data_IF_431167423171
#
_entry.id   IF_431167423171
#
_cell.length_a   1.000
_cell.length_b   1.000
_cell.length_c   1.000
_cell.angle_alpha   90.00
_cell.angle_beta   90.00
_cell.angle_gamma   90.00
#
_symmetry.space_group_name_H-M   'P 1'
#
loop_
_entity.id
_entity.type
_entity.pdbx_description
1 polymer ?
#
# COMPACT_ATOMS: atom_id res chain seq x y z
N UNK A 1 13.05 7.70 3.26
CA UNK A 1 12.96 6.93 4.31
C UNK A 1 14.04 5.49 3.54
N UNK A 2 14.41 4.93 4.72
CA UNK A 2 15.25 3.86 4.10
C UNK A 2 14.75 2.34 4.38
N UNK A 3 14.87 1.14 3.34
CA UNK A 3 14.45 0.28 3.43
C UNK A 3 15.47 -0.76 4.67
N UNK A 4 14.74 -1.79 5.22
CA UNK A 4 15.40 -2.59 6.15
C UNK A 4 16.18 -3.35 5.13
N UNK A 5 16.89 -4.44 5.28
CA UNK A 5 17.50 -5.59 4.17
C UNK A 5 16.71 -6.57 4.24
N UNK A 6 16.61 -7.01 3.05
CA UNK A 6 16.11 -8.51 3.01
C UNK A 6 14.21 -8.64 2.79
N UNK A 7 13.52 -7.15 2.58
CA UNK A 7 12.38 -7.14 2.04
C UNK A 7 12.60 -7.70 0.48
N UNK A 8 11.39 -8.53 0.35
CA UNK A 8 10.65 -9.04 -0.65
C UNK A 8 9.82 -8.20 -1.49
N UNK A 9 9.86 -7.68 -2.49
CA UNK A 9 9.32 -6.52 -3.01
C UNK A 9 8.60 -7.46 -4.07
N UNK A 10 9.04 -8.48 -4.85
CA UNK A 10 8.20 -9.24 -5.36
C UNK A 10 7.26 -9.82 -4.67
N UNK A 11 6.93 -10.31 -3.57
CA UNK A 11 5.95 -10.96 -2.74
C UNK A 11 4.48 -9.49 -2.83
N UNK A 12 5.26 -8.12 -2.04
CA UNK A 12 4.45 -7.25 -2.37
C UNK A 12 3.84 -6.87 -3.79
N UNK A 13 4.40 -7.08 -4.86
CA UNK A 13 3.59 -7.20 -6.08
C UNK A 13 2.60 -7.95 -6.08
N UNK A 14 3.10 -9.11 -5.87
CA UNK A 14 1.93 -10.05 -6.03
C UNK A 14 0.76 -9.91 -5.23
N UNK A 15 0.61 -8.89 -4.14
CA UNK A 15 -0.34 -8.87 -3.40
C UNK A 15 -0.88 -7.78 -4.08
N UNK A 16 -0.87 -6.70 -5.19
CA UNK A 16 -1.22 -5.69 -5.33
C UNK A 16 -1.73 -5.55 -6.83
N UNK A 17 -2.71 -6.88 -6.97
CA UNK A 17 -3.21 -7.24 -8.68
C UNK A 17 -4.30 -5.91 -8.83
N UNK A 18 -4.12 -5.34 -10.38
CA UNK A 18 -4.47 -4.69 -11.31
C UNK A 18 -4.42 -3.20 -10.75
N UNK A 19 -3.44 -3.00 -9.87
CA UNK A 19 -2.59 -1.72 -9.09
C UNK A 19 -2.52 -1.16 -10.50
N UNK A 20 -2.70 0.27 -10.54
CA UNK A 20 -1.69 1.10 -11.40
C UNK A 20 -0.60 2.01 -10.59
N UNK A 21 -0.29 2.33 -11.15
CA UNK A 21 1.03 3.71 -11.09
C UNK A 21 0.93 4.34 -9.46
N UNK A 22 -0.60 4.78 -9.66
CA UNK A 22 -1.05 5.66 -8.60
C UNK A 22 -0.81 5.07 -7.30
N UNK A 23 -1.63 3.37 -7.15
CA UNK A 23 -1.87 2.74 -5.77
C UNK A 23 -0.30 2.86 -5.40
N UNK A 24 0.72 2.25 -6.35
CA UNK A 24 1.83 1.64 -6.58
C UNK A 24 2.58 2.51 -5.07
N UNK A 25 2.23 4.13 -5.72
CA UNK A 25 2.94 5.22 -4.91
C UNK A 25 2.48 5.43 -3.89
N UNK A 26 1.29 5.20 -3.39
CA UNK A 26 0.38 5.31 -2.14
C UNK A 26 0.71 4.37 -1.34
N UNK A 27 0.81 3.03 -1.87
CA UNK A 27 1.26 1.93 -1.00
C UNK A 27 3.03 2.16 -0.57
N UNK A 28 3.87 3.04 -1.22
CA UNK A 28 5.06 3.55 -0.86
C UNK A 28 5.18 4.19 0.26
N UNK A 29 4.04 5.26 0.21
CA UNK A 29 3.96 6.70 1.03
C UNK A 29 3.41 6.08 1.87
N UNK A 30 2.32 5.02 2.27
CA UNK A 30 1.29 4.28 3.49
C UNK A 30 2.07 3.88 4.57
N UNK A 31 3.45 2.96 3.49
CA UNK A 31 4.14 2.05 4.25
C UNK A 31 5.26 2.81 5.38
N UNK A 32 5.69 4.10 4.43
CA UNK A 32 6.93 5.23 5.05
C UNK A 32 5.90 5.87 6.36
N UNK A 33 4.64 5.88 6.08
CA UNK A 33 3.68 6.37 7.27
C UNK A 33 3.33 5.81 8.26
N UNK A 34 3.43 4.39 8.22
CA UNK A 34 3.45 3.58 9.46
C UNK A 34 5.20 3.18 9.99
N UNK A 35 5.89 2.77 9.10
CA UNK A 35 7.10 3.40 9.70
C UNK A 35 7.31 4.44 10.60
N UNK A 36 7.29 5.78 10.49
CA UNK A 36 7.06 6.93 10.51
C UNK A 36 6.24 7.19 12.21
N UNK A 37 4.95 6.69 11.97
CA UNK A 37 4.35 6.43 13.46
C UNK A 37 4.38 5.77 14.48
N UNK A 38 5.34 5.00 14.00
CA UNK A 38 6.36 3.93 15.30
C UNK A 38 7.42 4.73 15.18
N UNK A 39 7.85 5.84 15.11
CA UNK A 39 9.04 6.48 15.56
C UNK A 39 10.63 5.48 14.58
N UNK A 40 10.26 4.39 13.83
CA UNK A 40 11.21 3.97 12.73
C UNK A 40 11.63 5.09 12.24
N UNK A 41 13.04 4.44 11.03
CA UNK A 41 13.84 5.27 10.45
C UNK A 41 14.27 4.55 9.18
N UNK A 42 13.37 2.93 9.01
CA UNK A 42 13.27 2.17 8.51
C UNK A 42 11.90 1.20 7.94
N UNK A 43 11.44 1.35 7.05
CA UNK A 43 10.15 0.73 6.44
C UNK A 43 11.13 -0.87 6.32
N UNK A 44 9.86 -2.11 7.34
CA UNK A 44 9.82 -3.31 7.23
C UNK A 44 9.03 -3.97 6.09
N UNK A 45 8.47 -5.39 5.93
CA UNK A 45 7.96 -5.94 5.01
C UNK A 45 6.90 -5.56 5.60
N UNK A 46 6.28 -6.34 7.03
CA UNK A 46 5.22 -5.38 7.51
C UNK A 46 4.26 -4.31 7.09
N UNK A 47 5.46 -2.98 6.82
CA UNK A 47 4.74 -1.95 7.01
C UNK A 47 4.29 -2.19 5.35
N UNK A 48 4.29 -2.97 4.65
CA UNK A 48 4.07 -2.37 2.94
C UNK A 48 3.12 -3.90 3.17
N UNK A 49 2.68 -4.66 3.61
CA UNK A 49 1.75 -5.54 3.92
C UNK A 49 0.24 -5.18 4.12
N UNK A 50 0.83 -4.33 5.17
CA UNK A 50 -0.66 -3.27 6.09
C UNK A 50 -0.96 -2.01 4.42
N UNK A 51 0.44 -1.30 4.38
CA UNK A 51 -0.08 -0.63 3.21
C UNK A 51 -0.93 -1.15 2.11
N UNK A 52 -0.29 -2.30 1.37
CA UNK A 52 -1.20 -2.72 0.34
C UNK A 52 -3.03 -3.00 1.25
N UNK A 53 -2.92 -3.16 2.09
CA UNK A 53 -3.92 -4.08 2.63
C UNK A 53 -5.14 -2.68 2.59
N UNK A 54 -4.56 -1.70 3.03
CA UNK A 54 -4.79 -0.52 3.48
C UNK A 54 -5.17 0.22 2.08
N UNK A 55 -4.19 0.40 1.25
CA UNK A 55 -4.80 1.21 -0.49
C UNK A 55 -6.04 0.12 -1.27
N UNK A 56 -5.62 -1.01 -1.02
CA UNK A 56 -6.61 -1.52 -2.08
C UNK A 56 -7.62 -1.73 -1.78
N UNK A 57 -8.10 -2.15 -0.60
CA UNK A 57 -9.68 -1.66 0.21
C UNK A 57 -9.82 -0.39 -0.03
N UNK A 58 -9.50 0.96 0.20
CA UNK A 58 -9.87 2.34 -0.15
C UNK A 58 -10.31 2.53 -1.92
N UNK A 59 -9.52 1.75 -2.63
CA UNK A 59 -9.67 1.52 -4.43
C UNK A 59 -11.16 0.86 -4.55
N UNK A 60 -11.28 -0.48 -3.97
CA UNK A 60 -12.48 -1.50 -3.80
C UNK A 60 -13.72 -0.64 -3.26
N UNK A 61 -13.76 0.37 -2.31
CA UNK A 61 -14.83 0.97 -1.98
C UNK A 61 -14.94 2.37 -2.91
N UNK A 62 -14.25 2.86 -3.43
CA UNK A 62 -14.32 4.07 -4.35
C UNK A 62 -14.86 4.07 -5.37
N UNK A 63 -14.35 2.32 -6.06
CA UNK A 63 -14.88 1.61 -7.38
C UNK A 63 -16.29 2.04 -7.20
N UNK A 64 -16.73 0.97 -6.24
CA UNK A 64 -18.45 0.74 -5.58
C UNK A 64 -19.39 1.64 -5.45
N UNK A 65 -18.80 2.77 -4.83
CA UNK A 65 -19.41 4.28 -4.50
C UNK A 65 -19.85 5.09 -6.10
N UNK A 66 -18.58 4.78 -7.14
CA UNK A 66 -18.88 5.31 -8.49
C UNK A 66 -19.87 4.97 -9.25
N UNK A 67 -20.08 3.13 -8.78
CA UNK A 67 -20.80 2.26 -10.17
C UNK A 67 -21.98 2.55 -9.32
N UNK A 68 -22.42 2.76 -7.81
CA UNK A 68 -23.83 2.98 -7.22
C UNK A 68 -24.35 4.17 -7.61
N UNK A 69 -23.70 5.25 -8.39
CA UNK A 69 -24.22 6.77 -8.16
C UNK A 69 -24.60 6.52 -9.98
N UNK A 70 -24.29 5.83 -10.63
CA UNK A 70 -24.22 6.12 -12.21
C UNK A 70 -25.27 4.84 -12.35
N UNK A 71 -25.45 4.39 -11.76
CA UNK A 71 -26.57 3.29 -12.12
C UNK A 71 -27.87 3.79 -10.81
#
# INVERSE_FOLDING_TARGET
MNLLRGINLKVIAEKMPTASGAECKAVCTEAGMFALRERRIHVTQEDFEMAVSKVMKKDSEQNMSINKLWK
#
